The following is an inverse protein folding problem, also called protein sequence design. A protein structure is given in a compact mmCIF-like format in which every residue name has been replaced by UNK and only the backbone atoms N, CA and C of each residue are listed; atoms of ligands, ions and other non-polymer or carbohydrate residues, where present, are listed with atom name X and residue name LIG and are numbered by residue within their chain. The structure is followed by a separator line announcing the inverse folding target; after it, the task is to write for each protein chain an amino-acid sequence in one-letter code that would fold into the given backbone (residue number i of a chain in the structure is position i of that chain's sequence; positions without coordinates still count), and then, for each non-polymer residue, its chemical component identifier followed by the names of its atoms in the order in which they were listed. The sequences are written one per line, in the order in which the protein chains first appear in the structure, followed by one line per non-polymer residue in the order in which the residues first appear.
data_IF_435074517441
#
_entry.id   IF_435074517441
#
_cell.length_a   1.000
_cell.length_b   1.000
_cell.length_c   1.000
_cell.angle_alpha   90.00
_cell.angle_beta   90.00
_cell.angle_gamma   90.00
#
_symmetry.space_group_name_H-M   'P 1'
#
loop_
_entity.id
_entity.type
_entity.pdbx_description
1 polymer ?
#
# COMPACT_ATOMS: atom_id res chain seq x y z
N UNK A 1 23.17 -12.33 -4.25
CA UNK A 1 23.35 -11.34 -5.54
C UNK A 1 21.71 -10.66 -5.34
N UNK A 2 20.98 -11.51 -4.95
CA UNK A 2 19.45 -11.50 -4.90
C UNK A 2 18.58 -10.38 -4.15
N UNK A 3 19.35 -9.73 -2.90
CA UNK A 3 18.98 -8.60 -2.13
C UNK A 3 18.19 -7.65 -2.76
N UNK A 4 18.93 -7.51 -4.44
CA UNK A 4 18.78 -5.66 -4.64
C UNK A 4 17.55 -5.73 -5.39
N UNK A 5 17.00 -6.97 -5.83
CA UNK A 5 15.43 -7.21 -6.18
C UNK A 5 14.33 -6.93 -5.45
N UNK A 6 14.44 -7.04 -4.47
CA UNK A 6 13.43 -6.40 -3.01
C UNK A 6 13.24 -5.10 -3.23
N UNK A 7 14.07 -4.23 -3.53
CA UNK A 7 14.10 -2.82 -3.40
C UNK A 7 13.37 -2.00 -4.86
N UNK A 8 12.87 -2.74 -5.56
CA UNK A 8 13.05 -2.27 -6.73
C UNK A 8 11.44 -2.51 -7.09
N UNK A 9 10.68 -1.84 -5.73
CA UNK A 9 9.28 -1.54 -6.34
C UNK A 9 9.08 0.02 -5.98
N UNK A 10 8.65 0.62 -7.40
CA UNK A 10 8.16 2.07 -7.51
C UNK A 10 7.73 2.41 -6.43
N UNK A 11 8.26 3.91 -5.92
CA UNK A 11 7.12 4.39 -5.21
C UNK A 11 7.55 5.70 -4.48
N UNK A 12 8.91 5.37 -3.81
CA UNK A 12 9.58 6.55 -3.66
C UNK A 12 11.13 6.45 -3.97
N UNK A 13 11.38 6.88 -5.14
CA UNK A 13 12.93 7.24 -5.90
C UNK A 13 13.26 8.50 -4.67
N UNK A 14 14.55 7.62 -4.14
CA UNK A 14 15.47 8.94 -3.36
C UNK A 14 16.10 9.44 -4.70
N UNK A 15 16.21 10.63 -4.52
CA UNK A 15 16.71 11.52 -5.95
C UNK A 15 17.82 11.49 -5.75
N UNK A 16 18.52 11.15 -4.65
CA UNK A 16 20.18 11.43 -3.90
C UNK A 16 20.88 10.46 -4.14
N UNK A 17 20.87 9.43 -4.80
CA UNK A 17 21.70 7.93 -4.45
C UNK A 17 22.40 7.77 -5.35
N UNK A 18 23.34 8.88 -6.51
CA UNK A 18 23.82 8.58 -7.33
C UNK A 18 25.61 9.07 -6.76
N UNK A 19 26.06 8.13 -6.47
CA UNK A 19 27.39 7.74 -6.83
C UNK A 19 28.38 8.12 -5.28
N UNK A 20 29.10 7.48 -4.26
CA UNK A 20 29.74 7.47 -3.32
C UNK A 20 30.10 6.08 -3.52
N UNK A 21 31.43 6.35 -4.15
CA UNK A 21 32.18 4.93 -3.83
C UNK A 21 32.89 5.50 -2.30
N UNK A 22 33.40 3.64 -2.19
CA UNK A 22 33.61 3.58 -0.44
C UNK A 22 35.04 4.39 -0.55
N UNK A 23 35.14 5.18 0.27
CA UNK A 23 37.02 5.47 0.20
C UNK A 23 37.09 5.86 1.41
N UNK A 24 37.46 5.17 2.17
CA UNK A 24 38.59 5.40 4.03
C UNK A 24 38.07 5.94 4.97
N UNK A 25 38.30 4.99 5.63
CA UNK A 25 37.93 5.01 7.00
C UNK A 25 38.32 6.51 8.15
N UNK A 26 37.04 7.47 7.64
CA UNK A 26 37.62 8.67 8.27
C UNK A 26 36.31 8.31 9.42
N UNK A 27 37.02 8.07 11.02
CA UNK A 27 36.03 8.42 11.99
C UNK A 27 35.32 9.02 11.95
N UNK A 28 34.09 8.23 11.97
CA UNK A 28 32.65 8.82 11.83
C UNK A 28 32.41 9.45 13.05
N UNK A 29 32.55 10.83 13.38
CA UNK A 29 31.88 11.72 14.92
C UNK A 29 30.61 11.26 14.85
N UNK A 30 30.49 10.92 15.84
CA UNK A 30 28.71 10.99 16.37
C UNK A 30 28.13 12.52 16.06
N UNK A 31 26.99 12.43 15.09
CA UNK A 31 26.02 13.28 15.24
C UNK A 31 25.64 14.37 16.27
N UNK A 32 26.04 15.36 16.18
CA UNK A 32 25.52 16.23 17.53
C UNK A 32 24.47 17.42 17.06
N UNK A 33 24.05 17.89 18.31
CA UNK A 33 22.88 18.62 17.77
C UNK A 33 23.69 19.56 17.82
N UNK A 34 22.97 20.30 16.86
CA UNK A 34 22.99 22.16 16.28
C UNK A 34 23.47 22.71 17.26
N UNK A 35 24.86 23.61 17.56
CA UNK A 35 25.50 24.41 18.30
C UNK A 35 23.84 25.80 18.49
N UNK A 36 24.40 25.71 20.10
CA UNK A 36 23.66 26.81 20.92
C UNK A 36 23.21 27.87 20.42
N UNK A 37 24.39 28.50 19.87
CA UNK A 37 23.89 29.79 19.05
C UNK A 37 23.64 30.02 17.57
N UNK A 38 23.85 29.32 17.38
CA UNK A 38 22.72 28.76 15.91
C UNK A 38 21.52 28.50 15.98
N UNK A 39 21.34 27.24 17.22
CA UNK A 39 19.86 27.46 17.26
C UNK A 39 19.08 28.57 17.88
N UNK A 40 19.74 29.47 18.76
CA UNK A 40 18.73 30.47 19.33
C UNK A 40 18.53 31.28 18.08
N UNK A 41 19.12 31.76 16.83
CA UNK A 41 18.62 32.35 15.63
C UNK A 41 17.91 31.59 15.19
N UNK A 42 17.58 30.11 14.99
CA UNK A 42 16.05 29.68 14.66
C UNK A 42 15.29 29.50 15.21
N UNK A 43 15.33 30.01 16.76
CA UNK A 43 14.78 30.10 17.87
C UNK A 43 13.66 31.62 17.63
N UNK A 44 14.81 32.54 17.72
CA UNK A 44 13.76 33.69 17.37
C UNK A 44 12.99 34.27 16.42
N UNK A 45 13.48 33.79 14.88
CA UNK A 45 12.74 33.37 13.60
C UNK A 45 11.22 32.35 13.66
N UNK A 46 11.01 31.47 14.78
CA UNK A 46 10.45 30.64 15.23
C UNK A 46 9.45 31.35 15.79
N UNK A 47 9.69 32.24 17.05
CA UNK A 47 9.01 33.38 18.05
C UNK A 47 8.44 34.65 17.21
N UNK A 48 9.56 34.92 15.76
CA UNK A 48 9.05 36.11 15.39
C UNK A 48 7.70 35.61 13.98
N UNK A 49 7.42 34.48 14.09
CA UNK A 49 6.59 33.44 12.89
C UNK A 49 7.51 34.15 11.51
N UNK A 50 8.85 34.37 11.30
CA UNK A 50 9.04 34.49 9.80
C UNK A 50 9.70 32.82 9.39
N UNK A 51 8.70 32.66 8.99
CA UNK A 51 9.21 30.93 8.85
C UNK A 51 10.02 30.50 7.31
N UNK A 52 10.00 31.44 6.65
CA UNK A 52 10.95 31.72 5.53
C UNK A 52 12.50 30.98 6.29
N UNK A 53 12.88 32.93 7.12
CA UNK A 53 14.30 32.64 7.79
C UNK A 53 14.23 31.22 8.57
N UNK A 54 13.37 30.87 9.25
CA UNK A 54 13.62 29.19 10.15
C UNK A 54 13.86 28.38 8.89
N UNK A 55 13.38 28.35 7.57
CA UNK A 55 13.40 26.87 6.89
C UNK A 55 14.89 27.13 6.44
N UNK A 56 15.19 28.66 5.73
CA UNK A 56 16.67 29.04 5.44
C UNK A 56 17.63 28.70 6.67
N UNK A 57 17.60 28.90 7.79
CA UNK A 57 18.74 28.24 8.75
C UNK A 57 18.94 27.35 9.31
N UNK A 58 17.54 26.89 9.30
CA UNK A 58 17.84 25.06 9.23
C UNK A 58 18.40 24.69 8.12
N UNK A 59 17.92 24.83 7.26
CA UNK A 59 18.51 24.54 5.45
C UNK A 59 19.93 24.39 5.59
N UNK A 60 20.81 25.46 5.84
CA UNK A 60 22.23 26.04 6.05
C UNK A 60 22.85 25.01 7.03
N UNK A 61 22.40 24.66 8.87
CA UNK A 61 22.88 24.38 9.72
C UNK A 61 22.99 22.56 9.73
N UNK A 62 21.58 22.17 9.09
CA UNK A 62 21.55 20.70 8.72
C UNK A 62 22.51 20.36 7.81
N UNK A 63 23.31 19.27 8.59
CA UNK A 63 24.69 19.00 8.28
C UNK A 63 24.69 17.33 8.48
N UNK A 64 25.63 16.46 7.93
CA UNK A 64 25.89 15.06 8.63
C UNK A 64 26.29 14.77 9.69
N UNK A 65 26.99 16.03 10.17
CA UNK A 65 27.28 16.29 11.78
C UNK A 65 26.46 16.63 12.89
N UNK A 66 25.72 17.65 12.05
CA UNK A 66 24.87 18.74 13.23
C UNK A 66 23.57 18.23 12.74
N UNK A 67 22.63 17.88 13.74
CA UNK A 67 20.53 17.52 13.76
C UNK A 67 19.88 18.53 14.55
N UNK A 68 19.04 19.03 14.23
CA UNK A 68 17.96 19.57 14.64
C UNK A 68 17.35 19.21 16.23
N UNK A 69 16.81 19.46 17.23
CA UNK A 69 16.35 18.97 18.00
C UNK A 69 14.79 18.62 17.63
N UNK A 70 14.36 17.73 19.01
CA UNK A 70 13.08 17.34 18.31
C UNK A 70 11.59 18.26 18.21
N UNK A 71 11.85 19.65 19.25
CA UNK A 71 11.25 20.27 19.64
C UNK A 71 11.26 21.30 18.09
N UNK A 72 12.00 21.83 17.34
CA UNK A 72 12.30 22.54 16.27
C UNK A 72 11.22 21.75 15.06
N UNK A 73 11.58 20.10 14.74
CA UNK A 73 10.72 19.07 13.92
C UNK A 73 8.97 19.35 14.00
N UNK A 74 9.21 18.95 15.35
CA UNK A 74 7.71 19.44 15.46
C UNK A 74 7.16 20.74 15.04
N UNK A 75 8.06 21.35 15.25
CA UNK A 75 7.51 23.03 14.88
C UNK A 75 7.36 23.08 12.92
N UNK A 76 8.36 22.60 12.84
CA UNK A 76 8.15 22.52 11.21
C UNK A 76 6.80 21.76 11.02
N UNK A 77 6.18 20.82 11.48
CA UNK A 77 5.63 19.96 10.86
C UNK A 77 3.85 20.79 11.59
N UNK A 78 4.28 21.11 12.57
CA UNK A 78 2.47 21.21 13.44
C UNK A 78 1.71 22.97 12.63
N UNK A 79 3.56 23.72 12.81
CA UNK A 79 3.37 25.02 12.29
C UNK A 79 3.61 26.00 10.82
N UNK A 80 4.16 24.84 10.36
CA UNK A 80 4.65 25.33 9.08
C UNK A 80 3.65 23.92 8.18
N UNK A 81 4.05 23.00 7.91
CA UNK A 81 3.84 21.99 7.10
C UNK A 81 2.45 21.85 6.89
N UNK A 82 1.40 21.73 8.21
CA UNK A 82 -0.04 21.22 8.78
C UNK A 82 -0.97 22.69 8.59
N UNK A 83 -0.31 24.15 8.94
CA UNK A 83 -0.86 25.23 8.45
C UNK A 83 -1.84 25.10 7.43
N UNK A 84 -2.90 25.51 7.09
CA UNK A 84 -3.60 26.07 5.82
C UNK A 84 -2.81 27.36 5.47
N UNK A 85 -2.51 28.38 5.94
CA UNK A 85 -2.21 29.28 5.23
C UNK A 85 -0.86 29.39 4.78
N UNK A 86 0.01 28.12 4.80
CA UNK A 86 1.38 28.47 4.56
C UNK A 86 1.57 27.43 3.28
N UNK A 87 0.68 27.71 1.93
CA UNK A 87 1.01 26.98 1.01
C UNK A 87 1.98 26.99 0.31
N UNK A 88 2.60 28.32 -0.15
CA UNK A 88 3.78 28.61 -0.61
C UNK A 88 5.06 27.61 -0.20
N UNK A 89 5.10 27.72 1.03
CA UNK A 89 6.68 26.95 1.47
C UNK A 89 5.92 25.57 1.93
N UNK A 90 5.11 25.12 2.20
CA UNK A 90 4.82 23.46 2.08
C UNK A 90 6.08 22.53 1.78
N UNK A 91 5.84 22.53 0.49
CA UNK A 91 7.20 22.14 -0.18
C UNK A 91 8.41 22.12 0.32
N UNK A 92 8.84 23.35 0.24
CA UNK A 92 10.51 23.36 0.68
C UNK A 92 10.04 22.95 2.50
N UNK A 93 9.49 22.98 3.36
CA UNK A 93 9.38 22.66 4.58
C UNK A 93 9.21 21.05 4.82
N UNK A 94 8.62 20.24 3.40
CA UNK A 94 8.44 18.67 3.47
C UNK A 94 9.93 18.83 2.62
N UNK A 95 10.42 18.95 1.89
CA UNK A 95 11.80 19.10 1.52
C UNK A 95 12.98 18.85 2.81
N UNK A 96 12.91 20.11 3.40
CA UNK A 96 14.00 19.64 4.40
C UNK A 96 13.53 18.95 5.22
N UNK A 97 12.47 18.70 6.22
CA UNK A 97 11.92 17.55 6.66
C UNK A 97 12.66 15.97 6.01
N UNK A 98 12.66 15.91 5.11
CA UNK A 98 13.40 14.63 4.23
C UNK A 98 14.82 14.77 4.27
N UNK A 99 15.29 16.07 3.72
CA UNK A 99 16.64 16.34 4.04
C UNK A 99 17.18 15.53 5.62
N UNK A 100 16.52 16.27 6.44
CA UNK A 100 16.44 15.92 8.14
C UNK A 100 16.75 14.55 8.34
N UNK A 101 15.70 13.66 7.72
CA UNK A 101 15.13 12.26 8.03
C UNK A 101 16.56 11.45 6.92
N UNK A 102 16.99 12.27 6.00
CA UNK A 102 18.12 11.16 4.95
C UNK A 102 19.06 11.06 5.74
N UNK A 103 19.59 12.31 6.46
CA UNK A 103 20.96 12.38 7.27
C UNK A 103 21.15 11.89 9.04
N UNK A 104 19.53 12.11 9.35
CA UNK A 104 19.53 11.50 10.85
C UNK A 104 18.21 11.09 10.89
N UNK A 105 18.22 9.87 10.17
CA UNK A 105 16.83 8.70 10.56
C UNK A 105 16.30 9.53 12.03
N UNK A 106 14.62 9.35 11.95
CA UNK A 106 14.38 9.52 13.48
C UNK A 106 14.03 7.82 13.71
N UNK A 107 14.55 8.32 15.09
CA UNK A 107 14.05 6.99 16.50
C UNK A 107 12.94 7.68 17.37
N UNK A 108 13.18 7.15 18.05
CA UNK A 108 11.70 7.45 19.59
C UNK A 108 12.03 8.18 20.10
N UNK A 109 13.45 8.78 20.38
CA UNK A 109 13.53 10.26 20.86
C UNK A 109 13.42 11.50 20.37
N UNK A 110 13.67 11.17 18.70
CA UNK A 110 13.95 12.14 18.02
C UNK A 110 12.60 12.55 17.08
N UNK A 111 11.81 11.79 16.91
CA UNK A 111 10.45 11.73 16.12
C UNK A 111 9.54 13.17 16.58
N UNK A 112 9.68 14.06 15.70
CA UNK A 112 8.86 15.09 15.89
C UNK A 112 7.06 14.74 16.14
N UNK A 113 6.61 14.04 15.63
CA UNK A 113 4.97 13.47 15.21
C UNK A 113 4.87 12.46 16.30
N UNK A 114 3.62 11.68 16.56
CA UNK A 114 2.75 11.02 17.39
C UNK A 114 1.87 10.41 16.53
N UNK A 115 1.49 9.37 17.51
CA UNK A 115 0.05 8.61 16.51
C UNK A 115 -1.49 9.75 16.92
N UNK A 116 -1.27 10.44 17.85
CA UNK A 116 -2.52 11.23 18.16
C UNK A 116 -3.08 12.51 17.01
N UNK A 117 -1.19 13.27 16.68
CA UNK A 117 -1.08 13.90 15.92
C UNK A 117 -1.83 13.51 14.08
N UNK A 118 -1.10 12.58 13.80
CA UNK A 118 -1.41 11.30 12.75
C UNK A 118 -2.54 11.29 12.37
N UNK A 119 -3.73 10.61 13.58
CA UNK A 119 -4.76 10.60 13.49
C UNK A 119 -6.11 11.68 13.48
N UNK A 120 -5.29 13.12 14.02
CA UNK A 120 -5.98 14.23 14.14
C UNK A 120 -6.13 14.70 12.28
N UNK A 121 -4.51 14.61 12.16
CA UNK A 121 -4.63 15.12 10.52
C UNK A 121 -5.70 13.93 9.28
N UNK A 122 -5.48 12.38 9.76
CA UNK A 122 -6.25 11.92 9.04
C UNK A 122 -7.82 11.87 8.99
N UNK A 123 -8.33 12.33 10.03
CA UNK A 123 -9.63 12.11 10.22
C UNK A 123 -10.01 13.70 10.16
N UNK A 124 -9.68 14.57 10.05
CA UNK A 124 -9.66 15.96 9.57
C UNK A 124 -10.55 16.61 8.83
N UNK A 125 -11.77 16.93 9.08
CA UNK A 125 -12.77 17.80 7.79
C UNK A 125 -11.72 18.66 7.25
N UNK A 126 -11.58 19.68 7.69
CA UNK A 126 -10.75 20.48 7.61
C UNK A 126 -9.69 20.73 5.85
N UNK A 127 -9.08 19.40 6.58
CA UNK A 127 -8.49 18.57 5.21
C UNK A 127 -6.89 19.67 5.25
N UNK A 128 -6.10 19.57 6.25
CA UNK A 128 -4.94 21.03 5.15
C UNK A 128 -4.14 20.74 4.39
N UNK A 129 -3.61 21.30 3.54
CA UNK A 129 -2.73 21.52 2.23
C UNK A 129 -1.36 20.06 2.30
N UNK A 130 -1.42 20.45 3.46
CA UNK A 130 0.34 19.68 3.58
C UNK A 130 0.17 17.85 4.11
N UNK A 131 -1.45 17.56 4.37
CA UNK A 131 -1.71 16.75 4.83
C UNK A 131 -0.90 15.29 4.33
N UNK A 132 -0.74 15.24 2.72
CA UNK A 132 -0.36 14.06 1.60
C UNK A 132 1.39 14.08 2.07
N UNK A 133 1.54 15.34 2.14
CA UNK A 133 2.86 15.69 2.49
C UNK A 133 3.98 15.23 4.08
N UNK A 134 2.50 15.33 4.86
CA UNK A 134 2.52 14.92 6.50
C UNK A 134 2.82 13.38 6.24
N UNK A 135 1.56 12.75 5.68
CA UNK A 135 1.43 11.19 5.51
C UNK A 135 2.94 10.61 4.94
N UNK A 136 3.13 11.17 3.45
CA UNK A 136 4.37 10.71 3.20
C UNK A 136 5.59 10.31 4.45
N UNK A 137 5.86 12.06 4.88
CA UNK A 137 7.05 11.81 5.70
C UNK A 137 6.80 10.62 7.23
N UNK A 138 5.49 10.39 7.48
CA UNK A 138 5.64 9.76 8.39
C UNK A 138 5.75 8.37 7.86
N UNK A 139 5.51 8.03 6.80
CA UNK A 139 5.78 6.58 5.94
C UNK A 139 7.01 6.49 5.99
N UNK A 140 7.61 7.14 5.43
CA UNK A 140 9.42 7.40 5.28
C UNK A 140 10.25 7.30 6.79
N UNK A 141 9.69 8.36 7.62
CA UNK A 141 10.08 7.59 9.28
C UNK A 141 9.90 5.94 9.53
N UNK A 142 8.97 5.94 9.76
CA UNK A 142 8.48 4.42 9.77
C UNK A 142 9.17 3.20 9.13
N UNK A 143 9.14 3.59 7.92
CA UNK A 143 10.28 2.62 6.66
C UNK A 143 11.42 2.80 7.18
N UNK A 144 12.35 3.85 7.21
CA UNK A 144 13.49 4.15 7.56
C UNK A 144 13.94 3.34 9.22
N UNK A 145 13.04 3.99 10.43
CA UNK A 145 13.48 2.85 11.55
C UNK A 145 13.08 2.13 11.39
N UNK A 146 12.14 1.41 10.28
CA UNK A 146 11.89 -0.44 10.45
C UNK A 146 12.94 -0.76 10.01
N UNK A 147 13.73 -0.55 8.96
CA UNK A 147 14.66 -0.88 7.93
C UNK A 147 15.82 -0.91 9.17
N UNK A 148 16.05 -0.25 9.42
CA UNK A 148 17.09 0.12 10.66
C UNK A 148 17.54 -0.70 11.98
N UNK A 149 16.20 -0.77 12.23
CA UNK A 149 15.90 -1.59 13.31
C UNK A 149 16.33 -2.93 13.35
N UNK A 150 15.29 -3.71 12.59
CA UNK A 150 15.79 -5.02 11.36
C UNK A 150 16.82 -5.72 11.34
N UNK A 151 17.88 -4.57 10.54
CA UNK A 151 18.87 -4.47 10.45
C UNK A 151 20.58 -4.52 11.46
N UNK A 152 19.38 -4.38 12.43
CA UNK A 152 20.47 -4.19 14.16
C UNK A 152 19.75 -5.67 14.95
N UNK A 153 18.70 -5.80 14.45
CA UNK A 153 17.79 -6.81 15.10
C UNK A 153 17.55 -5.87 16.38
N UNK A 154 17.26 -4.74 16.34
CA UNK A 154 16.25 -4.22 17.65
C UNK A 154 15.03 -3.72 17.30
N UNK A 155 14.19 -4.49 16.80
CA UNK A 155 12.75 -4.35 16.32
C UNK A 155 12.25 -3.56 17.56
N UNK A 156 12.20 -3.85 18.77
CA UNK A 156 11.86 -4.13 20.45
C UNK A 156 11.87 -2.28 20.27
N UNK A 157 12.57 -1.81 19.86
CA UNK A 157 13.42 0.17 19.98
C UNK A 157 12.33 0.64 19.08
N UNK A 158 12.02 0.41 17.82
CA UNK A 158 11.96 0.89 16.82
C UNK A 158 10.37 1.87 17.03
N UNK A 159 10.25 2.89 16.35
CA UNK A 159 8.80 3.33 16.12
C UNK A 159 8.03 2.66 15.74
N UNK A 160 7.86 2.41 14.37
CA UNK A 160 6.91 1.26 13.91
C UNK A 160 6.58 0.09 14.78
N UNK A 161 7.17 -0.44 15.90
CA UNK A 161 6.78 -1.23 16.45
C UNK A 161 5.84 -0.66 18.06
N UNK A 162 6.10 0.32 18.36
CA UNK A 162 5.00 1.25 19.49
C UNK A 162 3.89 2.06 18.53
N UNK A 163 4.08 2.08 17.35
CA UNK A 163 2.91 2.57 16.78
C UNK A 163 1.98 1.34 15.91
N UNK A 164 2.75 1.05 15.12
CA UNK A 164 1.88 -0.63 14.39
C UNK A 164 2.36 -1.89 15.18
N UNK A 165 2.32 -1.99 15.88
CA UNK A 165 2.30 -4.05 16.76
C UNK A 165 0.81 -4.00 16.60
N UNK A 166 0.53 -5.34 15.88
CA UNK A 166 -0.71 -6.01 16.17
C UNK A 166 -0.88 -6.53 17.72
N UNK A 167 0.37 -6.91 18.30
CA UNK A 167 0.17 -7.08 19.46
C UNK A 167 -0.08 -5.93 20.88
N UNK A 168 0.40 -4.85 20.56
CA UNK A 168 0.55 -4.02 21.09
C UNK A 168 -0.33 -2.88 21.42
N UNK A 169 -0.88 -2.84 20.00
CA UNK A 169 -1.22 -0.99 19.36
C UNK A 169 -2.50 -1.53 17.99
N UNK A 170 -2.83 -2.54 18.32
CA UNK A 170 -4.01 -2.94 17.03
C UNK A 170 -4.79 -2.46 16.50
N UNK A 171 -5.31 -1.17 17.75
CA UNK A 171 -6.18 -0.45 17.20
C UNK A 171 -5.85 0.86 16.43
N UNK A 172 -4.28 1.31 16.42
CA UNK A 172 -3.83 2.04 15.59
C UNK A 172 -4.11 1.51 14.13
N UNK A 173 -3.91 0.04 14.32
CA UNK A 173 -3.74 -0.82 12.91
C UNK A 173 -5.25 -0.79 12.42
N UNK A 174 -6.10 -0.82 13.29
CA UNK A 174 -7.54 -0.84 12.75
C UNK A 174 -7.92 0.40 11.86
N UNK A 175 -7.36 1.24 12.48
CA UNK A 175 -7.33 3.03 11.81
C UNK A 175 -6.76 3.19 10.31
N UNK A 176 -5.61 2.29 10.67
CA UNK A 176 -5.36 2.42 8.81
C UNK A 176 -6.67 1.77 8.43
N UNK A 177 -6.69 0.34 8.46
CA UNK A 177 -6.92 -0.05 7.92
C UNK A 177 -8.22 0.79 7.25
N UNK A 178 -9.26 1.44 8.33
CA UNK A 178 -10.46 2.69 8.19
C UNK A 178 -10.61 3.48 6.91
N UNK A 179 -9.11 4.40 7.19
CA UNK A 179 -8.55 5.53 6.54
C UNK A 179 -8.48 4.68 4.96
N UNK A 180 -7.73 3.28 4.75
CA UNK A 180 -7.01 2.59 3.95
C UNK A 180 -8.91 2.80 2.87
N UNK A 181 -9.90 1.68 3.79
CA UNK A 181 -11.02 1.60 3.07
C UNK A 181 -11.64 2.67 2.53
N UNK A 182 -11.24 4.56 3.40
CA UNK A 182 -12.49 5.37 3.03
C UNK A 182 -11.56 6.02 1.87
N UNK A 183 -10.42 5.40 1.97
CA UNK A 183 -9.43 6.38 0.31
C UNK A 183 -10.07 5.63 -1.04
N UNK A 184 -9.78 3.93 -0.79
CA UNK A 184 -10.65 3.51 -1.88
C UNK A 184 -11.90 3.78 -2.24
N UNK A 185 -12.64 3.96 -1.54
CA UNK A 185 -14.02 4.21 -1.54
C UNK A 185 -14.52 5.24 -2.03
N UNK A 186 -13.17 6.47 -2.10
CA UNK A 186 -13.41 7.86 -2.23
C UNK A 186 -14.07 8.69 -1.12
N UNK A 187 -14.51 7.99 0.13
CA UNK A 187 -15.09 8.99 1.34
C UNK A 187 -13.74 9.75 2.41
N UNK A 188 -14.12 10.76 1.75
CA UNK A 188 -13.27 12.13 2.92
C UNK A 188 -12.02 12.18 2.28
N UNK A 189 -11.37 11.61 0.92
CA UNK A 189 -10.18 11.83 0.32
C UNK A 189 -10.46 12.84 -0.99
N UNK A 190 -11.57 13.20 -1.17
CA UNK A 190 -12.05 14.22 -2.76
C UNK A 190 -11.12 15.34 -2.64
N UNK A 191 -10.71 15.49 -3.32
CA UNK A 191 -9.63 16.88 -3.36
C UNK A 191 -10.64 18.11 -3.83
N UNK A 192 -10.48 19.49 -2.74
CA UNK A 192 -11.09 20.60 -3.32
C UNK A 192 -11.05 21.01 -4.16
N UNK A 193 -12.03 20.90 -5.08
CA UNK A 193 -11.56 21.67 -6.54
C UNK A 193 -11.51 22.64 -6.40
N UNK A 194 -10.25 22.74 -7.44
CA UNK A 194 -9.58 24.39 -7.26
C UNK A 194 -10.41 25.29 -8.42
N UNK A 195 -11.66 26.06 -8.50
CA UNK A 195 -12.21 26.38 -9.62
C UNK A 195 -11.07 27.15 -9.86
N UNK A 196 -11.24 27.36 -11.61
CA UNK A 196 -10.60 27.67 -12.47
C UNK A 196 -11.39 29.65 -12.33
N UNK A 197 -10.04 30.22 -12.21
CA UNK A 197 -10.10 31.87 -11.96
C UNK A 197 -10.72 32.05 -13.29
N UNK A 198 -12.18 32.72 -13.74
CA UNK A 198 -13.02 32.99 -14.86
C UNK A 198 -11.43 34.26 -14.72
N UNK A 199 -11.01 34.54 -16.09
CA UNK A 199 -10.19 35.68 -16.31
C UNK A 199 -11.53 36.20 -17.17
N UNK A 200 -12.17 36.67 -16.25
CA UNK A 200 -13.00 37.86 -17.61
C UNK A 200 -12.25 38.90 -18.40
N UNK A 201 -11.82 38.66 -20.45
CA UNK A 201 -11.53 39.10 -20.70
C UNK A 201 -13.33 39.49 -21.64
N UNK A 202 -13.53 40.28 -21.60
CA UNK A 202 -15.00 41.29 -22.56
C UNK A 202 -14.34 40.85 -23.92
N UNK A 203 -15.78 41.13 -24.49
CA UNK A 203 -15.85 41.43 -26.05
C UNK A 203 -15.80 40.52 -27.11
N UNK A 204 -16.55 40.31 -27.99
CA UNK A 204 -17.15 40.58 -28.93
C UNK A 204 -17.83 39.65 -30.25
N UNK A 205 -18.74 39.91 -30.46
CA UNK A 205 -19.92 39.69 -31.68
C UNK A 205 -19.23 39.14 -32.78
N UNK A 206 -19.59 37.56 -33.45
CA UNK A 206 -20.66 38.20 -34.67
C UNK A 206 -20.87 36.63 -35.23
N UNK A 207 -21.90 36.25 -35.49
CA UNK A 207 -22.76 35.71 -36.36
C UNK A 207 -22.40 34.67 -37.59
N UNK A 208 -23.06 33.31 -37.27
CA UNK A 208 -24.10 32.67 -38.80
C UNK A 208 -23.69 31.76 -38.87
N UNK A 209 -24.53 30.65 -38.41
CA UNK A 209 -25.33 29.88 -39.73
C UNK A 209 -24.78 28.76 -40.28
N UNK A 210 -25.86 27.75 -40.20
CA UNK A 210 -25.90 26.54 -40.76
C UNK A 210 -25.39 24.91 -40.94
N UNK A 211 -25.72 24.48 -40.61
CA UNK A 211 -26.47 23.44 -41.15
C UNK A 211 -26.61 21.45 -41.11
N UNK A 212 -27.09 20.97 -40.57
CA UNK A 212 -27.66 19.81 -40.88
C UNK A 212 -26.76 18.46 -40.68
N UNK A 213 -27.50 17.42 -40.17
CA UNK A 213 -27.48 16.09 -40.57
C UNK A 213 -26.63 15.06 -39.39
N UNK A 214 -27.84 14.66 -38.80
CA UNK A 214 -28.04 13.37 -38.22
C UNK A 214 -27.39 12.34 -38.48
N UNK A 215 -26.90 11.62 -37.59
CA UNK A 215 -26.48 10.10 -37.07
C UNK A 215 -26.40 9.75 -35.73
N UNK A 216 -27.91 9.50 -35.51
CA UNK A 216 -28.05 9.03 -34.01
C UNK A 216 -27.74 7.60 -33.91
N UNK A 217 -25.93 7.42 -33.49
CA UNK A 217 -25.73 6.25 -33.02
C UNK A 217 -26.08 6.07 -31.36
N UNK A 218 -26.65 5.36 -31.06
CA UNK A 218 -26.70 4.68 -29.54
C UNK A 218 -25.75 4.52 -29.01
N UNK A 219 -24.60 5.45 -28.63
CA UNK A 219 -23.88 4.57 -27.35
C UNK A 219 -24.87 4.27 -26.29
N UNK A 220 -24.85 3.89 -25.77
CA UNK A 220 -24.85 2.88 -24.44
C UNK A 220 -23.93 3.39 -23.15
N UNK A 221 -24.48 4.73 -22.34
CA UNK A 221 -23.30 5.27 -21.67
C UNK A 221 -23.55 3.91 -20.81
N UNK A 222 -21.86 3.14 -20.90
CA UNK A 222 -21.66 2.71 -19.48
C UNK A 222 -20.90 4.03 -18.37
N UNK A 223 -21.27 4.15 -17.29
CA UNK A 223 -20.83 5.45 -16.79
C UNK A 223 -19.67 4.82 -16.18
N UNK A 224 -18.78 5.01 -17.07
CA UNK A 224 -17.65 4.87 -16.75
C UNK A 224 -16.97 6.00 -15.42
N UNK A 225 -16.89 4.70 -13.93
CA UNK A 225 -16.59 5.54 -12.91
C UNK A 225 -15.34 6.08 -13.04
N UNK A 226 -14.70 7.13 -13.20
CA UNK A 226 -13.29 8.07 -13.23
C UNK A 226 -12.35 7.08 -12.24
N UNK A 227 -11.51 6.97 -12.32
CA UNK A 227 -9.82 6.18 -11.68
C UNK A 227 -9.70 7.23 -10.67
N UNK A 228 -10.40 6.90 -9.24
CA UNK A 228 -9.55 7.65 -7.85
C UNK A 228 -8.86 8.76 -8.35
N UNK A 229 -8.85 9.83 -8.00
CA UNK A 229 -8.39 11.29 -8.00
C UNK A 229 -6.79 10.46 -7.46
N UNK A 230 -5.89 11.55 -8.57
CA UNK A 230 -4.62 10.82 -8.05
C UNK A 230 -3.84 11.11 -6.34
N UNK A 231 -4.73 12.04 -5.71
CA UNK A 231 -4.28 12.26 -4.40
C UNK A 231 -4.78 10.84 -3.50
N UNK A 232 -6.16 10.41 -4.03
CA UNK A 232 -6.34 9.17 -2.89
C UNK A 232 -5.87 7.54 -3.48
N UNK A 233 -5.09 7.94 -4.47
CA UNK A 233 -3.95 6.72 -5.07
C UNK A 233 -3.04 6.56 -4.23
N UNK A 234 -2.32 7.78 -4.05
CA UNK A 234 -0.95 8.04 -3.64
C UNK A 234 -1.09 7.72 -1.71
N UNK A 235 -2.56 8.36 -1.21
CA UNK A 235 -2.93 7.95 -0.11
C UNK A 235 -3.00 6.70 0.29
N UNK A 236 -3.83 5.80 -1.01
CA UNK A 236 -3.57 4.18 -0.81
C UNK A 236 -2.18 3.48 -0.96
N UNK A 237 -1.39 4.01 -1.29
CA UNK A 237 -0.20 2.82 -1.47
C UNK A 237 0.67 3.27 -0.07
N UNK A 238 0.41 4.68 0.17
CA UNK A 238 1.14 5.40 1.61
C UNK A 238 0.28 3.82 2.70
N UNK A 239 -0.73 3.86 3.12
CA UNK A 239 -1.11 3.33 3.96
C UNK A 239 -1.23 1.90 3.36
N UNK A 240 -1.10 1.29 2.88
CA UNK A 240 -1.11 -0.20 2.08
C UNK A 240 0.45 -0.55 2.48
N UNK A 241 1.49 0.66 2.56
CA UNK A 241 2.83 0.61 2.98
C UNK A 241 2.76 0.24 4.65
N UNK A 242 2.30 1.39 5.40
CA UNK A 242 2.29 0.94 6.68
C UNK A 242 1.44 -0.32 7.36
N UNK A 243 0.74 -0.96 6.39
CA UNK A 243 -0.14 -1.65 7.21
C UNK A 243 0.90 -3.53 6.40
N UNK A 244 1.92 -3.02 5.49
CA UNK A 244 3.41 -4.12 5.24
C UNK A 244 3.80 -3.80 6.43
N UNK A 245 4.37 -2.79 6.95
CA UNK A 245 5.02 -2.40 7.95
C UNK A 245 4.69 -3.60 9.21
N UNK A 246 3.32 -3.04 9.31
CA UNK A 246 2.07 -3.69 10.51
C UNK A 246 2.75 -5.25 10.54
N UNK A 247 2.40 -5.74 9.24
CA UNK A 247 2.39 -6.82 9.48
C UNK A 247 3.83 -8.04 9.64
N UNK A 248 4.96 -7.29 9.22
CA UNK A 248 6.49 -7.57 9.59
C UNK A 248 7.05 -7.33 10.57
N UNK A 249 6.82 -6.07 11.55
CA UNK A 249 7.30 -5.63 12.52
C UNK A 249 6.95 -6.80 14.03
N UNK A 250 5.77 -7.54 14.14
CA UNK A 250 5.77 -8.33 14.92
C UNK A 250 6.40 -9.37 14.89
N UNK A 251 7.09 -10.41 15.91
CA UNK A 251 7.42 -11.80 15.95
C UNK A 251 6.73 -12.72 14.81
N UNK A 252 5.50 -12.74 14.61
CA UNK A 252 4.61 -13.56 14.02
C UNK A 252 4.25 -12.91 12.61
N UNK A 253 4.63 -12.67 11.58
CA UNK A 253 3.84 -12.04 10.66
C UNK A 253 2.30 -12.75 10.38
N UNK A 254 2.40 -14.47 10.45
CA UNK A 254 1.41 -15.25 10.23
C UNK A 254 0.38 -14.72 10.93
N UNK A 255 0.50 -14.26 12.33
CA UNK A 255 -0.65 -13.64 13.12
C UNK A 255 -1.37 -12.49 13.18
N UNK A 256 0.16 -11.77 12.49
CA UNK A 256 -0.43 -10.29 12.19
C UNK A 256 -1.50 -10.57 11.08
N UNK A 257 -0.97 -10.61 10.13
CA UNK A 257 -1.64 -10.37 8.99
C UNK A 257 -2.76 -11.63 9.11
N UNK A 258 -3.52 -12.20 9.79
CA UNK A 258 -4.47 -13.10 10.16
C UNK A 258 -5.67 -12.03 10.90
N UNK A 259 -4.54 -11.46 11.97
CA UNK A 259 -5.70 -10.29 12.39
C UNK A 259 -6.47 -9.17 11.56
N UNK A 260 -4.93 -8.57 10.63
CA UNK A 260 -5.55 -7.69 9.91
C UNK A 260 -6.50 -8.07 9.06
N UNK A 261 -6.40 -9.15 8.01
CA UNK A 261 -6.79 -9.52 6.94
C UNK A 261 -8.85 -10.06 7.88
N UNK A 262 -8.97 -10.18 9.13
CA UNK A 262 -10.24 -10.14 9.68
C UNK A 262 -10.63 -8.96 10.00
N UNK A 263 -10.03 -7.70 10.01
CA UNK A 263 -10.50 -6.81 10.12
C UNK A 263 -11.10 -6.21 8.75
N UNK A 264 -10.27 -6.35 7.50
CA UNK A 264 -10.57 -5.86 6.30
C UNK A 264 -11.45 -6.52 5.96
N UNK A 265 -11.75 -8.31 5.65
CA UNK A 265 -12.46 -8.66 5.63
C UNK A 265 -14.15 -8.33 5.37
N UNK A 266 -14.89 -8.00 5.98
CA UNK A 266 -16.40 -7.05 6.77
C UNK A 266 -16.35 -6.05 5.10
N UNK A 267 -14.96 -5.15 5.23
CA UNK A 267 -15.10 -4.04 4.56
C UNK A 267 -15.04 -4.36 2.94
N UNK A 268 -14.23 -5.52 2.56
CA UNK A 268 -13.95 -5.97 1.20
C UNK A 268 -15.60 -6.26 0.74
N UNK A 269 -16.25 -6.98 1.77
CA UNK A 269 -17.31 -7.66 1.04
C UNK A 269 -18.57 -6.45 0.84
N UNK A 270 -18.65 -5.47 1.72
CA UNK A 270 -19.39 -4.21 1.64
C UNK A 270 -19.13 -3.21 0.40
N UNK A 271 -17.97 -3.03 -0.20
CA UNK A 271 -17.57 -2.24 -1.65
C UNK A 271 -18.15 -2.85 -2.83
N UNK A 272 -19.27 -1.74 -3.46
CA UNK A 272 -19.61 -2.36 -4.26
C UNK A 272 -19.50 -2.33 -5.60
N UNK A 273 -18.21 -1.43 -5.59
CA UNK A 273 -17.64 -1.26 -7.48
C UNK A 273 -16.44 -2.35 -7.23
N UNK A 274 -16.47 -2.95 -8.55
CA UNK A 274 -15.57 -4.19 -8.38
C UNK A 274 -13.91 -3.31 -9.21
N UNK A 275 -13.99 -1.93 -9.35
CA UNK A 275 -12.50 -1.37 -9.50
C UNK A 275 -12.04 -0.88 -8.16
N UNK A 276 -12.82 -0.50 -7.50
CA UNK A 276 -12.32 -0.29 -5.94
C UNK A 276 -12.01 -1.32 -5.19
N UNK A 277 -12.30 -2.57 -5.49
CA UNK A 277 -11.93 -3.94 -4.86
C UNK A 277 -10.74 -4.32 -5.24
N UNK A 278 -10.64 -3.89 -6.87
CA UNK A 278 -9.39 -4.27 -8.05
C UNK A 278 -8.51 -3.55 -6.62
N UNK A 279 -8.64 -1.93 -7.02
CA UNK A 279 -7.57 -1.02 -6.44
C UNK A 279 -7.12 -1.74 -4.77
N UNK A 280 -7.86 -1.75 -4.42
CA UNK A 280 -7.67 -2.03 -2.82
C UNK A 280 -6.55 -3.49 -2.87
N UNK A 281 -7.03 -4.55 -3.35
CA UNK A 281 -6.41 -5.92 -3.62
C UNK A 281 -5.12 -5.76 -4.29
N UNK A 282 -4.94 -5.28 -5.45
CA UNK A 282 -3.44 -5.22 -6.15
C UNK A 282 -2.85 -4.07 -5.94
N UNK A 283 -2.83 -3.30 -5.14
CA UNK A 283 -2.03 -2.26 -4.00
C UNK A 283 -1.09 -2.67 -2.86
N UNK A 284 -1.74 -4.30 -2.23
CA UNK A 284 -1.45 -4.61 -1.54
C UNK A 284 0.12 -4.77 -1.62
N UNK A 285 1.08 -5.00 -0.88
CA UNK A 285 2.21 -4.50 -0.74
C UNK A 285 2.88 -6.02 0.02
N UNK A 286 1.98 -6.31 1.27
CA UNK A 286 2.48 -7.62 2.08
C UNK A 286 1.68 -8.96 0.88
N UNK A 287 2.58 -9.63 0.27
CA UNK A 287 2.00 -10.89 0.09
C UNK A 287 1.46 -11.99 0.80
N UNK A 288 1.63 -11.58 2.14
CA UNK A 288 1.13 -12.54 3.19
C UNK A 288 -0.20 -12.51 3.67
N UNK A 289 -0.12 -11.17 3.55
CA UNK A 289 -1.97 -10.40 4.04
C UNK A 289 -2.69 -10.57 3.08
N UNK A 290 -2.59 -10.52 1.66
CA UNK A 290 -3.19 -10.24 0.99
C UNK A 290 -3.71 -11.72 0.45
N UNK A 291 -2.68 -13.15 0.62
CA UNK A 291 -3.02 -14.15 0.56
C UNK A 291 -4.06 -14.56 2.09
N UNK A 292 -4.09 -14.22 3.04
CA UNK A 292 -4.66 -14.40 4.18
C UNK A 292 -6.12 -13.88 4.28
N UNK A 293 -6.31 -12.71 3.41
CA UNK A 293 -7.58 -11.51 3.04
C UNK A 293 -8.66 -12.78 1.84
N UNK A 294 -7.76 -12.94 1.11
CA UNK A 294 -8.01 -14.13 -0.15
C UNK A 294 -8.52 -15.38 0.52
N UNK A 295 -7.85 -15.74 0.83
CA UNK A 295 -7.83 -17.27 1.46
C UNK A 295 -9.06 -16.75 2.28
N UNK A 296 -9.50 -15.93 3.44
CA UNK A 296 -10.54 -15.55 4.45
C UNK A 296 -12.02 -15.57 3.11
N UNK A 297 -11.65 -14.55 2.08
CA UNK A 297 -12.95 -14.39 1.22
C UNK A 297 -13.34 -15.70 0.24
N UNK A 298 -12.63 -16.60 -0.05
CA UNK A 298 -12.34 -18.02 -0.76
C UNK A 298 -13.29 -18.88 0.53
N UNK A 299 -12.33 -18.94 1.36
CA UNK A 299 -12.91 -19.62 2.65
C UNK A 299 -14.90 -19.70 2.91
N UNK A 300 -15.00 -18.10 2.92
CA UNK A 300 -16.65 -17.75 3.09
C UNK A 300 -17.32 -18.57 1.86
N UNK A 301 -16.81 -18.07 0.82
CA UNK A 301 -17.21 -18.40 -0.61
C UNK A 301 -17.87 -19.82 -0.79
N UNK A 302 -17.07 -20.58 -0.10
CA UNK A 302 -17.21 -22.53 -0.45
C UNK A 302 -18.43 -22.64 0.71
N UNK A 303 -19.39 -23.37 -0.75
CA UNK A 303 -20.70 -24.26 -0.09
C UNK A 303 -20.12 -25.05 1.39
N UNK A 304 -19.24 -25.56 1.03
CA UNK A 304 -18.29 -26.68 2.51
C UNK A 304 -17.10 -25.88 2.60
N UNK A 305 -17.35 -25.43 4.00
CA UNK A 305 -15.97 -25.52 4.34
C UNK A 305 -14.66 -26.37 4.65
N UNK A 306 -13.45 -26.26 4.41
CA UNK A 306 -12.55 -26.56 4.43
C UNK A 306 -11.01 -26.65 5.49
N UNK A 307 -11.27 -27.09 5.86
CA UNK A 307 -10.18 -27.25 7.17
C UNK A 307 -8.77 -27.38 6.33
N UNK A 308 -8.22 -27.87 5.49
CA UNK A 308 -7.23 -27.76 4.68
C UNK A 308 -6.10 -26.23 4.62
N UNK A 309 -5.12 -26.53 5.26
CA UNK A 309 -3.90 -25.32 5.36
C UNK A 309 -3.88 -24.89 3.79
N UNK A 310 -3.58 -23.64 3.63
CA UNK A 310 -3.44 -22.81 2.71
C UNK A 310 -1.89 -23.53 1.99
N UNK A 311 -2.59 -23.76 0.58
CA UNK A 311 -2.07 -24.97 -0.32
C UNK A 311 -2.53 -25.17 -1.87
N UNK A 312 -1.76 -25.52 -2.68
CA UNK A 312 -2.33 -25.43 -4.03
C UNK A 312 -3.45 -26.10 -3.93
N UNK A 313 -3.39 -27.54 -3.11
CA UNK A 313 -4.80 -28.35 -3.12
C UNK A 313 -5.77 -27.79 -2.67
N UNK A 314 -5.75 -26.44 -1.81
CA UNK A 314 -6.76 -25.68 -1.32
C UNK A 314 -7.17 -24.59 -2.19
N UNK A 315 -6.69 -24.47 -3.09
CA UNK A 315 -6.43 -23.43 -4.13
C UNK A 315 -7.42 -24.07 -5.36
N UNK A 316 -7.11 -25.34 -5.35
CA UNK A 316 -7.76 -25.86 -6.78
C UNK A 316 -9.28 -26.31 -6.04
N UNK A 317 -9.00 -26.74 -4.84
CA UNK A 317 -10.98 -26.81 -3.91
C UNK A 317 -11.30 -25.46 -4.16
N UNK A 318 -10.99 -24.23 -3.80
CA UNK A 318 -12.01 -22.89 -4.03
C UNK A 318 -12.02 -22.91 -5.52
N UNK A 319 -11.56 -23.37 -6.16
CA UNK A 319 -12.12 -23.15 -7.89
C UNK A 319 -13.41 -24.10 -8.05
N UNK A 320 -13.36 -25.16 -7.51
CA UNK A 320 -14.37 -25.79 -7.43
C UNK A 320 -15.79 -25.75 -6.26
N UNK A 321 -15.36 -25.43 -5.43
CA UNK A 321 -16.65 -25.10 -4.44
C UNK A 321 -16.64 -23.52 -4.09
N UNK A 322 -16.22 -22.79 -4.53
CA UNK A 322 -16.61 -21.28 -4.57
C UNK A 322 -17.69 -21.12 -4.75
N UNK A 323 -18.49 -20.34 -4.42
CA UNK A 323 -19.89 -19.45 -5.15
C UNK A 323 -19.60 -18.12 -5.10
N UNK A 324 -20.82 -17.08 -5.21
CA UNK A 324 -20.29 -15.69 -5.66
C UNK A 324 -20.55 -14.87 -4.53
N UNK A 325 -19.79 -14.44 -3.92
CA UNK A 325 -19.79 -14.11 -2.11
C UNK A 325 -20.19 -12.35 -1.94
N UNK A 326 -19.28 -11.77 -3.08
CA UNK A 326 -19.49 -10.27 -2.65
C UNK A 326 -20.66 -10.00 -3.89
N UNK A 327 -20.56 -8.38 -2.78
CA UNK A 327 -21.68 -7.39 -3.19
C UNK A 327 -21.65 -6.87 -4.61
N UNK A 328 -22.55 -6.95 -5.59
CA UNK A 328 -22.69 -6.40 -7.21
C UNK A 328 -23.55 -5.37 -6.63
N UNK A 329 -23.42 -4.16 -7.95
CA UNK A 329 -24.80 -3.82 -8.44
C UNK A 329 -25.66 -4.56 -9.09
N UNK A 330 -27.15 -4.59 -8.53
CA UNK A 330 -27.77 -5.96 -9.37
C UNK A 330 -28.33 -6.25 -10.82
N UNK A 331 -28.00 -4.85 -11.64
CA UNK A 331 -27.42 -4.80 -12.75
C UNK A 331 -26.07 -5.57 -13.54
N UNK A 332 -25.15 -6.26 -12.94
CA UNK A 332 -24.17 -6.62 -13.21
C UNK A 332 -24.38 -8.31 -13.59
N UNK A 333 -24.03 -8.78 -14.69
CA UNK A 333 -24.05 -10.19 -15.35
C UNK A 333 -23.35 -11.33 -14.81
N UNK A 334 -23.72 -12.02 -14.41
CA UNK A 334 -23.33 -13.63 -13.67
C UNK A 334 -21.99 -13.50 -14.27
N UNK A 335 -21.47 -13.81 -15.59
CA UNK A 335 -20.25 -14.28 -15.89
C UNK A 335 -19.44 -13.32 -15.07
N UNK A 336 -19.56 -11.74 -15.71
CA UNK A 336 -18.83 -10.79 -15.03
C UNK A 336 -17.99 -11.00 -13.45
N UNK A 337 -19.22 -11.58 -12.81
CA UNK A 337 -19.06 -11.59 -11.10
C UNK A 337 -18.00 -13.08 -11.16
N UNK A 338 -18.33 -14.02 -12.05
CA UNK A 338 -17.51 -14.98 -11.92
C UNK A 338 -15.65 -14.83 -12.77
N UNK A 339 -15.83 -13.91 -13.64
CA UNK A 339 -14.72 -13.10 -14.36
C UNK A 339 -14.01 -12.43 -13.04
N UNK A 340 -14.35 -11.65 -11.88
CA UNK A 340 -13.92 -11.31 -10.60
C UNK A 340 -13.42 -12.10 -9.76
N UNK A 341 -14.11 -13.03 -9.51
CA UNK A 341 -13.83 -14.44 -8.45
C UNK A 341 -12.58 -15.10 -9.24
N UNK A 342 -12.18 -15.37 -10.64
CA UNK A 342 -11.13 -16.34 -11.16
C UNK A 342 -9.79 -14.94 -11.27
N UNK A 343 -10.21 -13.82 -11.76
CA UNK A 343 -9.27 -13.06 -11.23
C UNK A 343 -8.53 -12.81 -9.69
N UNK A 344 -9.43 -13.17 -8.80
CA UNK A 344 -8.68 -13.10 -7.41
C UNK A 344 -8.64 -14.48 -7.50
N UNK A 345 -8.69 -15.06 -7.31
CA UNK A 345 -8.13 -16.73 -7.46
C UNK A 345 -7.05 -16.85 -7.94
N UNK A 346 -6.70 -15.77 -9.19
CA UNK A 346 -5.22 -16.23 -9.75
C UNK A 346 -4.17 -14.92 -8.55
N UNK A 347 -4.85 -14.24 -8.55
CA UNK A 347 -4.02 -13.49 -7.69
C UNK A 347 -3.70 -14.01 -5.98
N UNK A 348 -4.48 -14.87 -5.37
CA UNK A 348 -4.33 -15.83 -4.76
C UNK A 348 -2.98 -16.72 -4.82
N UNK A 349 -3.39 -17.18 -5.82
CA UNK A 349 -2.45 -18.38 -6.47
C UNK A 349 -0.95 -17.62 -6.44
N UNK A 350 -0.75 -16.27 -7.49
CA UNK A 350 0.38 -15.63 -7.31
C UNK A 350 1.24 -15.17 -6.20
N UNK A 351 0.13 -14.99 -5.28
CA UNK A 351 0.26 -14.65 -3.88
C UNK A 351 1.16 -15.28 -2.85
N UNK A 352 0.61 -16.53 -3.28
CA UNK A 352 1.18 -17.67 -2.48
C UNK A 352 2.00 -18.55 -2.77
N UNK A 353 2.45 -18.00 -4.08
CA UNK A 353 3.92 -18.52 -4.77
C UNK A 353 5.14 -17.59 -4.36
N UNK A 354 4.91 -16.49 -4.07
CA UNK A 354 5.31 -15.55 -3.30
C UNK A 354 6.19 -15.34 -2.15
N UNK A 355 4.76 -15.98 -1.43
CA UNK A 355 5.01 -16.43 0.16
C UNK A 355 5.78 -17.59 0.58
N UNK A 356 5.54 -18.51 -0.10
CA UNK A 356 6.36 -19.82 0.28
C UNK A 356 7.53 -19.42 -0.33
N UNK A 357 8.21 -18.60 -1.61
CA UNK A 357 9.82 -18.23 -2.05
C UNK A 357 10.28 -17.78 -0.72
N UNK A 358 9.79 -16.38 0.11
CA UNK A 358 10.16 -16.39 0.99
C UNK A 358 10.17 -16.83 2.69
N UNK A 359 8.96 -17.78 2.70
CA UNK A 359 9.75 -18.43 3.47
C UNK A 359 10.92 -19.64 3.64
N UNK A 360 10.56 -20.25 2.13
CA UNK A 360 12.23 -20.65 2.22
C UNK A 360 13.52 -20.32 2.60
N UNK A 361 13.22 -18.70 1.94
CA UNK A 361 14.38 -17.93 2.57
C UNK A 361 14.58 -17.60 3.63
N UNK A 362 13.94 -17.77 4.57
CA UNK A 362 13.93 -17.34 5.83
C UNK A 362 13.76 -18.53 6.70
N UNK A 363 13.67 -19.87 5.86
CA UNK A 363 14.00 -21.07 7.08
C UNK A 363 15.60 -21.33 6.61
N UNK A 364 15.99 -21.23 5.54
CA UNK A 364 17.70 -21.09 5.18
C UNK A 364 18.60 -20.45 5.93
N UNK A 365 18.20 -19.19 6.29
CA UNK A 365 18.95 -18.54 7.03
C UNK A 365 18.88 -19.14 8.47
N UNK A 366 17.71 -19.45 8.58
CA UNK A 366 17.66 -20.25 10.10
C UNK A 366 17.97 -21.42 10.07
N UNK A 367 18.45 -22.37 8.89
CA UNK A 367 19.20 -23.80 8.86
C UNK A 367 20.09 -23.36 7.52
N UNK A 368 21.72 -23.01 8.20
CA UNK A 368 22.56 -22.75 7.28
C UNK A 368 23.46 -24.40 7.44
N UNK A 369 23.11 -25.12 8.00
CA UNK A 369 23.80 -26.22 8.14
C UNK A 369 22.79 -27.48 7.13
N UNK A 370 21.97 -26.70 6.16
CA UNK A 370 21.01 -28.32 5.47
C UNK A 370 20.81 -27.20 3.93
N UNK A 371 21.50 -26.88 3.46
CA UNK A 371 21.82 -26.71 1.84
C UNK A 371 22.27 -27.66 1.16
N UNK A 372 21.60 -28.35 0.74
CA UNK A 372 22.18 -29.71 -0.34
C UNK A 372 21.04 -30.26 -0.51
N UNK A 373 19.36 -29.50 -0.16
CA UNK A 373 18.37 -30.50 -1.06
C UNK A 373 17.60 -30.06 -2.27
N UNK A 374 18.11 -29.88 -3.29
CA UNK A 374 17.97 -29.77 -4.95
C UNK A 374 16.04 -30.05 -4.89
N UNK A 375 15.21 -29.53 -3.59
CA UNK A 375 14.22 -29.90 -3.45
C UNK A 375 13.57 -28.84 -3.84
N UNK A 376 12.06 -28.75 -4.84
CA UNK A 376 11.28 -27.25 -4.93
C UNK A 376 10.73 -27.16 -3.73
N UNK A 377 10.78 -25.73 -3.47
CA UNK A 377 9.94 -25.48 -1.76
C UNK A 377 8.51 -25.82 -2.19
N UNK A 378 8.05 -26.91 -0.88
CA UNK A 378 7.08 -27.11 -0.72
C UNK A 378 6.58 -27.01 0.67
N UNK A 379 5.67 -26.16 0.87
CA UNK A 379 5.35 -25.48 1.91
C UNK A 379 4.73 -26.99 3.35
N UNK A 380 4.29 -27.57 2.37
CA UNK A 380 3.04 -29.10 2.38
C UNK A 380 2.95 -29.68 1.18
N UNK A 381 2.57 -31.54 1.59
CA UNK A 381 2.81 -32.43 0.69
C UNK A 381 1.45 -32.43 -0.32
N UNK A 382 0.28 -31.62 0.27
CA UNK A 382 -0.70 -30.71 -0.33
C UNK A 382 -0.08 -29.50 -1.42
N UNK A 383 1.06 -29.19 -1.44
CA UNK A 383 1.64 -28.60 -2.68
C UNK A 383 2.00 -29.74 -3.83
N UNK A 384 1.92 -30.55 -3.82
CA UNK A 384 2.54 -31.94 -4.82
C UNK A 384 1.09 -32.22 -5.54
N UNK A 385 0.87 -31.25 -6.48
CA UNK A 385 -0.17 -31.82 -7.66
C UNK A 385 0.12 -32.32 -9.16
N UNK A 386 -0.07 -32.90 -9.54
CA UNK A 386 0.07 -33.40 -10.91
C UNK A 386 -0.50 -32.98 -11.73
N UNK A 387 -0.09 -32.40 -13.55
CA UNK A 387 -0.79 -31.62 -14.36
C UNK A 387 -2.31 -32.18 -14.65
N UNK A 388 -2.33 -33.79 -14.49
CA UNK A 388 -3.69 -34.52 -14.72
C UNK A 388 -4.34 -34.15 -13.39
N UNK A 389 -4.12 -33.96 -12.56
CA UNK A 389 -5.14 -33.18 -11.21
C UNK A 389 -5.57 -31.73 -11.67
N UNK A 390 -5.09 -31.12 -12.24
CA UNK A 390 -4.65 -29.72 -12.84
C UNK A 390 -6.06 -29.55 -13.77
N UNK A 391 -5.94 -30.45 -15.00
CA UNK A 391 -6.63 -30.22 -16.12
C UNK A 391 -8.43 -31.18 -15.34
N UNK A 392 -8.32 -32.00 -14.70
CA UNK A 392 -9.24 -32.78 -14.20
C UNK A 392 -10.50 -31.29 -13.40
N UNK A 393 -9.65 -30.85 -12.54
CA UNK A 393 -10.39 -29.84 -12.22
C UNK A 393 -10.72 -28.73 -12.51
N UNK A 394 -10.27 -28.61 -13.94
CA UNK A 394 -10.28 -27.57 -14.40
C UNK A 394 -11.70 -27.82 -15.44
N UNK A 395 -11.74 -28.81 -15.70
CA UNK A 395 -12.90 -29.15 -16.73
C UNK A 395 -14.40 -29.65 -15.50
N UNK A 396 -13.60 -30.00 -14.64
CA UNK A 396 -15.02 -30.00 -13.74
C UNK A 396 -15.54 -28.78 -13.06
N UNK A 397 -14.55 -27.48 -12.98
CA UNK A 397 -15.04 -25.99 -13.00
C UNK A 397 -16.01 -25.60 -13.84
N UNK A 398 -15.50 -25.93 -15.33
CA UNK A 398 -15.94 -25.63 -16.89
C UNK A 398 -17.51 -26.35 -16.78
N UNK A 399 -17.33 -27.74 -16.40
CA UNK A 399 -18.95 -28.33 -16.75
C UNK A 399 -19.72 -27.62 -15.35
N UNK A 400 -19.55 -27.14 -14.32
CA UNK A 400 -20.49 -26.54 -13.32
C UNK A 400 -20.44 -25.21 -13.85
N UNK A 401 -19.22 -24.35 -13.97
CA UNK A 401 -20.32 -23.47 -14.42
C UNK A 401 -20.89 -23.26 -16.41
N UNK A 402 -20.90 -24.03 -17.23
CA UNK A 402 -22.16 -23.93 -18.33
C UNK A 402 -22.90 -24.53 -17.85
N UNK A 403 -23.55 -25.40 -16.75
CA UNK A 403 -24.62 -25.33 -15.88
C UNK A 403 -25.39 -24.17 -15.59
N UNK A 404 -24.07 -23.18 -15.04
CA UNK A 404 -24.81 -21.62 -14.43
C UNK A 404 -24.96 -20.98 -15.14
N UNK A 405 -23.89 -20.51 -16.14
CA UNK A 405 -23.74 -19.76 -16.99
C UNK A 405 -24.59 -19.63 -18.18
N UNK A 406 -25.00 -21.25 -18.59
CA UNK A 406 -25.46 -21.40 -19.77
C UNK A 406 -24.42 -21.84 -21.32
N UNK A 407 -25.31 -21.82 -22.35
CA UNK A 407 -24.38 -22.17 -23.90
C UNK A 407 -24.77 -20.82 -24.12
N UNK A 408 -23.75 -20.26 -25.19
CA UNK A 408 -22.58 -20.12 -25.31
C UNK A 408 -21.71 -20.16 -23.94
N UNK A 409 -20.85 -20.48 -23.96
CA UNK A 409 -19.70 -20.41 -22.85
C UNK A 409 -18.64 -18.87 -22.84
N UNK A 410 -18.75 -17.69 -21.60
CA UNK A 410 -18.42 -16.64 -22.40
C UNK A 410 -17.12 -16.83 -22.13
N UNK A 411 -16.53 -16.17 -23.68
CA UNK A 411 -15.01 -16.14 -24.12
C UNK A 411 -14.03 -15.74 -22.98
N UNK A 412 -15.09 -14.65 -22.18
CA UNK A 412 -14.21 -14.02 -21.38
C UNK A 412 -13.45 -15.00 -20.14
N UNK A 413 -14.22 -15.80 -19.85
CA UNK A 413 -14.12 -16.86 -18.74
C UNK A 413 -13.95 -17.83 -19.23
N UNK A 414 -13.51 -18.15 -20.36
CA UNK A 414 -12.46 -19.23 -21.09
C UNK A 414 -10.81 -18.51 -20.86
N UNK A 415 -10.74 -17.00 -21.22
CA UNK A 415 -9.40 -17.27 -21.20
C UNK A 415 -8.54 -17.16 -19.74
N UNK A 416 -9.86 -16.17 -18.81
CA UNK A 416 -9.24 -16.11 -17.77
C UNK A 416 -8.62 -17.61 -17.15
N UNK A 417 -9.68 -18.68 -17.49
CA UNK A 417 -9.15 -19.89 -16.82
C UNK A 417 -8.46 -20.39 -17.68
N UNK A 418 -7.83 -20.59 -18.98
CA UNK A 418 -6.78 -20.46 -19.59
C UNK A 418 -5.49 -19.99 -18.77
N UNK A 419 -5.66 -18.75 -18.59
CA UNK A 419 -4.38 -18.36 -18.08
C UNK A 419 -4.01 -18.27 -16.64
N UNK A 420 -5.43 -18.96 -15.69
CA UNK A 420 -5.21 -19.38 -14.42
C UNK A 420 -4.60 -20.97 -14.00
N UNK A 421 -4.76 -21.69 -15.09
CA UNK A 421 -4.33 -22.83 -16.05
C UNK A 421 -2.81 -22.97 -15.56
N UNK A 422 -2.19 -21.72 -16.88
CA UNK A 422 -1.05 -21.68 -17.22
C UNK A 422 0.10 -21.22 -15.93
N UNK A 423 -0.52 -20.49 -15.28
CA UNK A 423 -0.21 -20.25 -13.83
C UNK A 423 0.29 -21.01 -12.75
N UNK A 424 -1.20 -21.63 -12.74
CA UNK A 424 -0.65 -23.21 -12.10
C UNK A 424 0.25 -24.44 -12.15
N UNK A 425 0.36 -24.64 -13.56
CA UNK A 425 1.42 -24.87 -14.04
C UNK A 425 2.95 -24.26 -14.12
N UNK A 426 2.98 -23.20 -14.13
CA UNK A 426 4.21 -22.83 -13.72
C UNK A 426 4.44 -22.79 -12.14
N UNK A 427 3.56 -22.47 -11.36
CA UNK A 427 3.95 -22.48 -10.18
C UNK A 427 4.41 -23.86 -9.39
N UNK A 428 3.80 -25.16 -10.17
CA UNK A 428 3.93 -26.54 -9.83
C UNK A 428 4.91 -27.41 -10.81
N UNK A 429 5.43 -26.27 -11.74
CA UNK A 429 7.13 -26.88 -12.27
C UNK A 429 8.05 -26.56 -11.90
#
# INVERSE_FOLDING_TARGET
LNKLHYFRRSGVQHLFLQGVAPNRETQQQKPELIPSGKLSMVRTTMEENFQEGTLHFLSEFVSRQHYPPKEIISHLIRQILLNPQQGEILKDTYMLLMKIQMLHPANTATVGWDWTLLKYIMEDQEKPPGRLLFLQYVVQTLEDDFQQNLRLRLLQKSIAKKVLSCDTCFNNVKEVVEWLVAAVTGVGFSQPQEQPQETTSSSAEARAEHSSSALQLASTDQAEVAPPAFFAQKVVLLLQRMLSIAVEVDKSPNCSSCKIADVIFPFILNIPLRSQREAFLNTMESQLLRCKLLELLFQHSCDMPTTLPLSLAKILYFLNHSSVLLQYQDETPTWQRWDEMLQYLSLLLMSYQNVILDHLRSSLIDRMDLIIQKAKPKLQDSDDISHVDIQLKIEDFISRMQQVLGQPFPLQITEKLSIFQELFLIVTA
#
